data_IF_635791227163
#
_entry.id   IF_635791227163
#
_cell.length_a   1.000
_cell.length_b   1.000
_cell.length_c   1.000
_cell.angle_alpha   90.00
_cell.angle_beta   90.00
_cell.angle_gamma   90.00
#
_symmetry.space_group_name_H-M   'P 1'
#
loop_
_entity.id
_entity.type
_entity.pdbx_description
1 polymer ?
#
# COMPACT_ATOMS: atom_id res chain seq x y z
N UNK A 1 -26.38 -37.43 1.16
CA UNK A 1 -26.71 -36.69 0.27
C UNK A 1 -26.47 -35.09 1.41
N UNK A 2 -25.49 -34.52 2.00
CA UNK A 2 -24.66 -33.79 2.44
C UNK A 2 -25.58 -32.25 2.24
N UNK A 3 -26.84 -32.34 2.67
CA UNK A 3 -27.45 -30.81 2.65
C UNK A 3 -26.53 -29.62 3.34
N UNK A 4 -26.03 -28.64 2.06
CA UNK A 4 -24.75 -27.71 2.42
C UNK A 4 -25.33 -26.58 2.96
N UNK A 5 -25.36 -25.99 4.41
CA UNK A 5 -26.32 -25.71 4.89
C UNK A 5 -25.62 -24.31 5.05
N UNK A 6 -26.04 -23.09 4.54
CA UNK A 6 -25.57 -21.81 3.97
C UNK A 6 -26.20 -20.89 5.64
N UNK A 7 -24.78 -20.21 5.58
CA UNK A 7 -25.21 -19.04 6.60
C UNK A 7 -24.79 -17.44 5.92
N UNK A 8 -25.49 -16.53 6.35
CA UNK A 8 -25.58 -15.02 5.86
C UNK A 8 -24.84 -14.52 7.01
N UNK A 9 -23.88 -13.64 6.25
CA UNK A 9 -22.89 -12.72 7.64
C UNK A 9 -24.14 -11.50 8.35
N UNK A 10 -24.28 -11.61 9.33
CA UNK A 10 -25.39 -9.91 9.91
C UNK A 10 -24.56 -9.00 9.90
N UNK A 11 -23.17 -8.92 9.09
CA UNK A 11 -22.39 -7.86 8.90
C UNK A 11 -22.91 -6.76 7.54
N UNK A 12 -22.57 -7.99 6.67
CA UNK A 12 -22.79 -7.61 5.42
C UNK A 12 -24.01 -8.18 4.19
N UNK A 13 -24.61 -9.34 4.69
CA UNK A 13 -25.70 -10.06 3.87
C UNK A 13 -24.94 -11.10 3.11
N UNK A 14 -23.97 -11.57 3.18
CA UNK A 14 -23.14 -12.40 2.03
C UNK A 14 -23.31 -14.25 2.66
N UNK A 15 -23.73 -14.62 1.86
CA UNK A 15 -24.06 -15.90 1.97
C UNK A 15 -22.33 -16.60 2.28
N UNK A 16 -22.23 -18.04 3.22
CA UNK A 16 -21.16 -17.95 3.30
C UNK A 16 -21.42 -19.75 3.98
N UNK A 17 -20.70 -20.85 3.87
CA UNK A 17 -20.34 -21.65 3.59
C UNK A 17 -20.90 -22.11 5.25
N UNK A 18 -21.66 -23.02 6.02
CA UNK A 18 -21.67 -23.57 7.12
C UNK A 18 -20.41 -23.67 8.12
N UNK A 19 -19.32 -23.94 7.23
CA UNK A 19 -18.04 -24.18 8.76
C UNK A 19 -17.31 -23.22 8.44
N UNK A 20 -17.81 -21.93 8.08
CA UNK A 20 -16.89 -20.91 7.73
C UNK A 20 -17.12 -20.18 9.12
N UNK A 21 -16.09 -20.17 9.50
CA UNK A 21 -16.23 -19.19 11.03
C UNK A 21 -15.76 -17.99 10.63
N UNK A 22 -15.41 -17.00 9.22
CA UNK A 22 -15.26 -15.26 9.11
C UNK A 22 -15.91 -15.52 8.15
N UNK A 23 -16.56 -14.49 7.32
CA UNK A 23 -17.03 -13.93 6.50
C UNK A 23 -16.17 -14.00 5.30
N UNK A 24 -16.35 -14.55 4.45
CA UNK A 24 -15.35 -14.40 3.12
C UNK A 24 -15.17 -13.60 2.11
N UNK A 25 -16.28 -12.22 2.22
CA UNK A 25 -16.30 -10.91 2.22
C UNK A 25 -16.08 -9.81 2.92
N UNK A 26 -16.21 -9.84 3.97
CA UNK A 26 -16.11 -8.79 4.61
C UNK A 26 -15.65 -8.81 6.34
N UNK A 27 -14.83 -10.42 6.27
CA UNK A 27 -13.89 -10.94 7.67
C UNK A 27 -15.01 -10.93 8.56
N UNK A 28 -15.86 -10.41 9.49
CA UNK A 28 -16.48 -10.79 9.97
C UNK A 28 -16.91 -12.06 10.44
N UNK A 29 -16.34 -12.09 11.77
CA UNK A 29 -16.53 -13.59 12.19
C UNK A 29 -18.42 -13.79 12.14
N UNK A 30 -18.64 -15.17 11.78
CA UNK A 30 -19.96 -15.39 11.49
C UNK A 30 -20.60 -16.45 12.78
N UNK A 31 -19.58 -16.84 14.07
CA UNK A 31 -19.97 -17.70 15.02
C UNK A 31 -20.02 -16.54 16.01
N UNK A 32 -21.10 -16.35 16.78
CA UNK A 32 -21.16 -15.82 18.01
C UNK A 32 -20.17 -16.21 18.85
N UNK A 33 -19.32 -15.14 19.38
CA UNK A 33 -18.28 -15.35 20.43
C UNK A 33 -18.88 -15.77 21.57
N UNK A 34 -18.88 -16.52 22.39
CA UNK A 34 -19.42 -16.77 24.17
C UNK A 34 -19.19 -15.56 24.45
N UNK A 35 -19.87 -15.05 25.37
CA UNK A 35 -19.72 -13.45 25.91
C UNK A 35 -19.09 -13.78 27.10
N UNK A 36 -17.40 -13.49 26.85
CA UNK A 36 -16.54 -13.84 27.99
C UNK A 36 -15.20 -13.94 27.54
N UNK A 37 -15.15 -14.13 26.46
CA UNK A 37 -13.71 -14.38 25.46
C UNK A 37 -13.23 -13.32 24.65
N UNK A 38 -13.52 -12.23 25.37
CA UNK A 38 -13.01 -10.96 24.49
C UNK A 38 -11.25 -11.02 24.31
N UNK A 39 -11.08 -11.60 23.10
CA UNK A 39 -9.65 -11.11 23.08
C UNK A 39 -9.32 -10.06 24.02
N UNK A 40 -8.41 -10.38 25.17
CA UNK A 40 -7.63 -9.12 25.90
C UNK A 40 -6.66 -8.47 24.64
N UNK A 41 -7.10 -7.51 24.00
CA UNK A 41 -6.62 -6.30 23.61
C UNK A 41 -5.93 -5.73 25.20
N UNK A 42 -5.26 -6.39 25.82
CA UNK A 42 -3.79 -6.02 26.67
C UNK A 42 -2.56 -5.02 26.05
N UNK A 43 -2.81 -3.98 24.99
CA UNK A 43 -2.70 -3.00 25.21
C UNK A 43 -3.35 -1.69 25.26
N UNK A 44 -2.28 -0.79 26.05
CA UNK A 44 -3.19 0.46 26.30
C UNK A 44 -3.91 0.93 25.42
N UNK A 45 -5.28 1.36 25.73
CA UNK A 45 -6.43 2.00 24.60
C UNK A 45 -5.95 3.07 24.42
N UNK A 46 -4.67 3.33 23.59
CA UNK A 46 -4.59 4.97 23.09
C UNK A 46 -5.55 5.15 22.60
N UNK A 47 -6.54 6.43 23.13
CA UNK A 47 -7.19 7.09 22.81
C UNK A 47 -7.28 7.75 21.34
N UNK A 48 -8.26 7.30 20.59
CA UNK A 48 -8.59 8.28 19.11
C UNK A 48 -7.47 8.28 18.42
N UNK A 49 -6.15 7.82 18.04
CA UNK A 49 -5.40 8.25 17.78
C UNK A 49 -4.97 7.88 16.43
N UNK A 50 -4.51 9.16 15.23
CA UNK A 50 -4.18 8.95 14.12
C UNK A 50 -3.19 7.76 14.04
N UNK A 51 -3.44 6.82 12.88
CA UNK A 51 -2.59 5.75 12.80
C UNK A 51 -1.24 6.47 12.59
N UNK A 52 -0.44 5.60 13.33
CA UNK A 52 1.71 6.00 13.09
C UNK A 52 1.70 5.49 11.76
N UNK A 53 2.56 6.16 11.06
CA UNK A 53 3.18 5.65 9.74
C UNK A 53 3.78 4.54 9.76
N UNK A 54 3.79 3.27 8.64
CA UNK A 54 4.18 2.02 9.00
C UNK A 54 5.56 2.40 8.16
N UNK A 55 6.64 1.30 8.85
CA UNK A 55 7.74 1.84 8.50
C UNK A 55 8.23 1.05 7.04
N UNK A 56 7.94 0.51 6.23
CA UNK A 56 7.81 0.09 5.06
C UNK A 56 7.52 1.40 3.99
N UNK A 57 6.55 2.25 4.37
CA UNK A 57 5.91 3.62 3.74
C UNK A 57 7.25 4.43 3.89
N UNK A 58 7.56 4.29 5.24
CA UNK A 58 9.68 5.49 5.37
C UNK A 58 10.17 4.55 4.66
N UNK A 59 10.62 3.87 4.59
CA UNK A 59 11.48 2.86 4.01
C UNK A 59 11.75 2.79 2.86
N UNK A 60 10.09 2.94 1.87
CA UNK A 60 10.47 2.40 0.25
C UNK A 60 10.16 4.38 -0.47
N UNK A 61 9.68 5.22 0.42
CA UNK A 61 9.63 6.54 0.78
C UNK A 61 11.19 7.19 0.41
N UNK A 62 12.08 7.12 1.46
CA UNK A 62 13.64 7.17 1.56
C UNK A 62 14.55 6.53 0.61
N UNK A 63 14.40 5.30 0.04
CA UNK A 63 14.83 4.62 -0.87
C UNK A 63 14.19 5.31 -2.55
N UNK A 64 13.09 5.94 -2.46
CA UNK A 64 12.43 6.54 -3.73
C UNK A 64 13.00 8.07 -4.02
N UNK A 65 13.41 8.68 -2.77
CA UNK A 65 13.98 10.11 -2.87
C UNK A 65 15.53 9.77 -3.36
N UNK A 66 16.63 9.18 -2.57
CA UNK A 66 17.21 8.73 -3.06
C UNK A 66 18.16 8.26 -4.50
N UNK A 67 17.12 7.16 -4.91
CA UNK A 67 16.72 7.19 -6.31
C UNK A 67 16.79 8.44 -7.50
N UNK A 68 16.02 9.04 -6.95
CA UNK A 68 15.70 10.43 -7.35
C UNK A 68 16.43 11.27 -7.74
N UNK A 69 17.17 11.39 -6.55
CA UNK A 69 18.49 12.62 -6.35
C UNK A 69 19.50 11.74 -7.32
N UNK A 70 19.84 10.65 -7.67
CA UNK A 70 20.69 9.85 -8.22
C UNK A 70 20.80 10.09 -9.65
N UNK A 71 18.81 9.70 -10.16
CA UNK A 71 18.65 9.86 -11.38
C UNK A 71 18.86 11.48 -11.76
N UNK A 72 18.70 12.61 -11.13
CA UNK A 72 18.62 13.72 -11.26
C UNK A 72 20.16 14.14 -11.59
N UNK A 73 21.04 14.19 -10.63
CA UNK A 73 22.39 13.83 -11.10
C UNK A 73 23.30 13.28 -12.25
N UNK A 74 22.89 12.02 -12.75
CA UNK A 74 23.13 11.34 -13.63
C UNK A 74 22.29 12.34 -15.30
N UNK A 75 21.25 12.90 -14.98
CA UNK A 75 20.65 13.65 -16.05
C UNK A 75 21.30 14.82 -16.00
N UNK A 76 21.86 15.75 -14.92
CA UNK A 76 22.61 16.58 -14.70
C UNK A 76 23.74 16.48 -15.64
N UNK A 77 24.97 15.15 -15.80
CA UNK A 77 25.54 15.00 -16.27
C UNK A 77 25.46 14.93 -17.66
N UNK A 78 24.73 14.43 -17.87
CA UNK A 78 23.62 13.67 -19.37
C UNK A 78 23.64 15.36 -19.80
N UNK A 79 23.35 16.35 -19.33
CA UNK A 79 22.79 17.58 -20.25
C UNK A 79 24.27 18.15 -21.18
N UNK A 80 25.01 17.53 -20.33
CA UNK A 80 26.69 18.38 -20.67
C UNK A 80 27.45 17.82 -21.98
N UNK A 81 26.68 16.14 -21.96
CA UNK A 81 27.47 15.18 -23.08
C UNK A 81 26.02 14.82 -24.08
N UNK A 82 25.20 14.59 -23.81
CA UNK A 82 23.79 14.19 -24.57
C UNK A 82 22.59 15.20 -24.05
N UNK A 83 22.71 16.24 -24.42
CA UNK A 83 21.57 17.56 -24.02
C UNK A 83 20.10 16.70 -24.59
N UNK A 84 19.85 16.67 -25.49
CA UNK A 84 18.39 15.61 -26.02
C UNK A 84 18.00 14.84 -25.18
N UNK A 85 19.00 14.04 -24.69
CA UNK A 85 18.45 12.62 -23.38
C UNK A 85 18.74 13.97 -22.06
N UNK A 86 19.02 14.48 -21.81
CA UNK A 86 19.09 15.15 -20.45
C UNK A 86 18.26 15.93 -20.16
N UNK A 87 17.61 16.86 -21.28
CA UNK A 87 16.01 17.56 -21.03
C UNK A 87 15.66 16.78 -20.64
N UNK A 88 15.33 14.74 -21.57
CA UNK A 88 14.48 14.03 -20.80
C UNK A 88 14.15 13.90 -19.66
N UNK A 89 15.55 13.29 -18.86
CA UNK A 89 15.59 12.46 -18.17
C UNK A 89 15.37 13.49 -16.58
N UNK A 90 16.00 14.88 -16.79
CA UNK A 90 15.89 15.66 -16.18
C UNK A 90 14.32 16.02 -15.08
N UNK A 91 13.54 16.30 -16.14
CA UNK A 91 12.05 16.01 -15.52
C UNK A 91 11.82 14.90 -14.95
N UNK A 92 11.67 13.69 -15.65
CA UNK A 92 11.58 12.68 -14.98
C UNK A 92 11.98 12.43 -13.49
N UNK A 93 13.44 12.97 -13.15
CA UNK A 93 13.57 12.76 -11.78
C UNK A 93 13.00 13.43 -10.59
N UNK A 94 12.86 14.74 -11.38
CA UNK A 94 11.74 16.13 -10.44
C UNK A 94 10.47 15.17 -10.10
N UNK A 95 9.77 14.67 -10.87
CA UNK A 95 8.65 13.86 -11.00
C UNK A 95 8.74 12.85 -10.14
N UNK A 96 9.50 12.35 -10.12
CA UNK A 96 9.84 10.95 -9.21
C UNK A 96 10.59 11.83 -7.88
N UNK A 97 11.29 12.29 -7.79
CA UNK A 97 11.25 13.11 -6.56
C UNK A 97 10.10 13.40 -5.74
N UNK A 98 9.15 14.74 -6.38
CA UNK A 98 7.87 14.79 -6.21
C UNK A 98 6.90 13.65 -5.25
N UNK A 99 6.81 12.57 -5.95
CA UNK A 99 6.59 11.39 -5.79
C UNK A 99 6.80 10.91 -4.60
N UNK A 100 8.17 10.90 -4.58
CA UNK A 100 8.91 10.10 -3.28
C UNK A 100 8.32 11.16 -2.07
N UNK A 101 8.63 12.20 -2.03
CA UNK A 101 7.79 13.07 -1.24
C UNK A 101 6.77 13.06 -0.88
N UNK A 102 5.59 13.20 -2.25
CA UNK A 102 4.03 12.75 -1.89
C UNK A 102 3.87 11.28 -0.83
N UNK A 103 4.94 10.69 -1.25
CA UNK A 103 4.06 9.11 -0.19
C UNK A 103 3.63 9.64 1.14
N UNK A 104 4.46 10.44 2.02
CA UNK A 104 4.88 10.71 3.57
C UNK A 104 3.57 11.64 3.56
N UNK A 105 2.90 12.14 2.69
CA UNK A 105 1.72 12.80 2.85
C UNK A 105 0.40 12.31 3.41
N UNK A 106 0.48 11.22 3.37
CA UNK A 106 -0.72 10.16 3.54
C UNK A 106 -1.93 10.04 2.87
N UNK A 107 -2.04 10.99 1.57
CA UNK A 107 -2.90 11.26 0.74
C UNK A 107 -2.91 10.17 -0.35
N UNK A 108 -4.33 9.48 -0.57
CA UNK A 108 -4.74 8.31 -1.85
C UNK A 108 -4.10 8.30 -2.44
N UNK A 109 -3.86 9.23 -3.31
CA UNK A 109 -3.66 9.92 -4.51
C UNK A 109 -1.99 9.34 -5.09
N UNK A 110 -1.16 9.49 -3.57
CA UNK A 110 0.05 9.60 -3.81
C UNK A 110 0.26 7.61 -3.80
N UNK A 111 -0.48 6.81 -3.39
CA UNK A 111 -0.64 5.46 -3.09
C UNK A 111 -1.20 5.10 -4.60
N UNK A 112 -1.82 5.86 -5.20
CA UNK A 112 -2.27 5.22 -6.14
C UNK A 112 -1.03 5.02 -7.25
N UNK A 113 -0.27 6.40 -7.47
CA UNK A 113 0.76 6.66 -8.62
C UNK A 113 1.90 5.35 -7.68
N UNK A 114 1.94 5.49 -6.40
CA UNK A 114 3.24 4.02 -6.54
C UNK A 114 2.85 2.93 -7.23
N UNK A 115 1.32 2.66 -7.02
CA UNK A 115 0.72 1.34 -7.36
C UNK A 115 1.21 1.33 -9.26
N UNK A 116 1.14 2.29 -9.89
CA UNK A 116 0.99 2.78 -11.09
C UNK A 116 2.62 2.37 -11.89
N UNK A 117 3.27 3.21 -10.90
CA UNK A 117 4.89 3.06 -11.18
C UNK A 117 5.50 1.60 -11.14
N UNK A 118 4.84 1.12 -9.76
CA UNK A 118 4.95 -0.34 -9.74
C UNK A 118 5.04 -1.25 -10.98
N UNK A 119 3.65 -1.13 -11.29
CA UNK A 119 3.14 -1.74 -12.48
C UNK A 119 4.15 -2.10 -13.45
N UNK A 120 4.50 -0.23 -13.98
CA UNK A 120 5.38 0.15 -15.10
C UNK A 120 6.76 -0.40 -14.80
N UNK A 121 7.59 -0.38 -13.64
CA UNK A 121 8.32 -1.21 -13.15
C UNK A 121 8.59 -2.08 -13.62
N UNK A 122 7.66 -3.32 -12.97
CA UNK A 122 7.01 -4.88 -14.07
C UNK A 122 7.40 -5.17 -15.34
N UNK A 123 6.77 -4.48 -16.19
CA UNK A 123 7.01 -4.50 -17.43
C UNK A 123 8.62 -4.24 -18.00
N UNK A 124 9.22 -3.35 -16.78
CA UNK A 124 10.77 -3.50 -17.42
C UNK A 124 11.86 -4.45 -16.66
N UNK A 125 12.78 -5.17 -17.58
CA UNK A 125 13.27 -6.20 -16.97
C UNK A 125 14.14 -6.18 -15.58
N UNK A 126 14.77 -5.05 -16.04
CA UNK A 126 15.10 -4.59 -14.52
C UNK A 126 14.44 -4.54 -13.03
N UNK A 127 13.01 -3.52 -13.23
CA UNK A 127 12.35 -3.54 -11.75
C UNK A 127 11.61 -4.55 -11.65
N UNK A 128 11.53 -5.69 -12.11
CA UNK A 128 10.44 -6.93 -11.97
C UNK A 128 10.10 -6.97 -10.50
N UNK A 129 11.32 -7.48 -9.75
CA UNK A 129 11.49 -7.68 -8.18
C UNK A 129 10.83 -6.39 -7.77
N UNK A 130 11.05 -5.21 -7.90
CA UNK A 130 11.03 -3.79 -7.56
C UNK A 130 9.73 -3.31 -7.24
N UNK A 131 8.84 -3.70 -8.60
CA UNK A 131 7.59 -3.57 -9.11
C UNK A 131 6.73 -4.76 -8.25
N UNK A 132 6.84 -5.45 -7.81
CA UNK A 132 6.34 -6.74 -7.17
C UNK A 132 5.97 -6.62 -6.23
N UNK A 133 7.02 -6.04 -5.06
CA UNK A 133 7.48 -5.85 -4.08
C UNK A 133 6.56 -4.59 -3.35
N UNK A 134 6.38 -3.23 -4.50
CA UNK A 134 5.72 -2.16 -4.28
C UNK A 134 4.24 -2.40 -4.22
N UNK A 135 3.78 -3.07 -5.13
CA UNK A 135 2.39 -2.94 -5.75
C UNK A 135 1.63 -4.43 -4.22
N UNK A 136 2.60 -5.82 -3.88
CA UNK A 136 2.41 -6.26 -3.08
C UNK A 136 2.33 -5.26 -1.99
N UNK A 137 3.29 -4.59 -1.32
CA UNK A 137 3.29 -3.85 -0.08
C UNK A 137 1.88 -3.10 0.01
N UNK A 138 1.69 -2.29 -0.92
CA UNK A 138 1.12 -1.04 -1.37
C UNK A 138 -0.68 -1.41 -1.18
N UNK A 139 -0.87 -2.82 -1.85
CA UNK A 139 -2.03 -3.15 -1.58
C UNK A 139 -2.33 -3.79 -0.24
N UNK A 140 -1.69 -3.84 0.64
CA UNK A 140 -1.66 -4.61 2.02
C UNK A 140 -2.71 -3.49 2.80
N UNK A 141 -3.13 -4.27 3.60
CA UNK A 141 -4.57 -3.75 4.26
C UNK A 141 -4.22 -2.38 5.86
N UNK A 142 -2.99 -2.68 6.15
CA UNK A 142 -2.79 -1.56 6.96
C UNK A 142 -1.97 -0.33 6.56
N UNK A 143 -1.51 -0.62 5.09
CA UNK A 143 -1.02 1.16 4.40
C UNK A 143 -2.04 1.08 3.99
N UNK A 144 -3.08 0.56 3.31
CA UNK A 144 -4.64 1.04 2.70
C UNK A 144 -5.09 2.16 3.54
N UNK A 145 -5.40 1.38 5.18
CA UNK A 145 -5.94 2.39 6.24
C UNK A 145 -5.45 3.68 6.44
N UNK A 146 -3.61 3.63 6.74
CA UNK A 146 -3.49 4.57 6.72
C UNK A 146 -3.11 5.54 5.77
N UNK A 147 -3.37 5.32 4.11
CA UNK A 147 -3.73 6.44 3.14
C UNK A 147 -4.92 6.67 3.26
N UNK A 148 -6.51 6.02 3.62
CA UNK A 148 -7.74 6.01 3.84
C UNK A 148 -8.26 7.25 4.94
N UNK A 149 -7.47 7.46 6.14
CA UNK A 149 -7.66 7.88 7.07
C UNK A 149 -7.91 9.47 6.66
N UNK A 150 -9.10 9.88 6.98
CA UNK A 150 -9.57 11.53 7.13
C UNK A 150 -8.67 12.50 7.86
N UNK A 151 -7.79 13.35 7.33
CA UNK A 151 -7.10 14.23 8.24
C UNK A 151 -7.27 15.61 8.07
#
# INVERSE_FOLDING_TARGET
>A
MQSSDKRICLKCGRENEASATFCQSCGAPLVPQPAGMQRQATGPMGSGTTMERPLGVTIIGILQILGAIVYILVGTVFVAYAPIIGIILLPIGVIALIIGVAVFTGKNWARILMIILGVLDIISIVGILIGIIIVVYFRRQNVVAWYNQKK
#
